data_IF_929043835487
#
_entry.id   IF_929043835487
#
_cell.length_a   1.000
_cell.length_b   1.000
_cell.length_c   1.000
_cell.angle_alpha   90.00
_cell.angle_beta   90.00
_cell.angle_gamma   90.00
#
_symmetry.space_group_name_H-M   'P 1'
#
loop_
_entity.id
_entity.type
_entity.pdbx_description
1 polymer ?
#
# COMPACT_ATOMS: atom_id res chain seq x y z
N UNK A 1 -48.76 -45.39 -23.64
CA UNK A 1 -47.76 -45.20 -23.04
C UNK A 1 -48.17 -44.24 -21.42
N UNK A 2 -47.59 -45.17 -20.62
CA UNK A 2 -47.59 -45.12 -19.42
C UNK A 2 -47.10 -44.09 -18.91
N UNK A 3 -46.96 -42.90 -18.90
CA UNK A 3 -45.83 -42.34 -17.56
C UNK A 3 -46.43 -42.05 -16.37
N UNK A 4 -45.21 -42.39 -15.89
CA UNK A 4 -44.94 -42.85 -14.04
C UNK A 4 -44.22 -41.89 -13.28
N UNK A 5 -44.98 -40.98 -12.42
CA UNK A 5 -44.22 -40.25 -11.72
C UNK A 5 -43.67 -40.86 -10.63
N UNK A 6 -42.12 -40.02 -10.37
CA UNK A 6 -41.20 -40.63 -9.00
C UNK A 6 -40.87 -38.71 -8.96
N UNK A 7 -40.65 -38.58 -7.92
CA UNK A 7 -40.67 -39.30 -6.19
C UNK A 7 -39.97 -38.18 -5.44
N UNK A 8 -40.54 -37.18 -5.11
CA UNK A 8 -39.69 -35.90 -4.26
C UNK A 8 -39.20 -36.93 -3.15
N UNK A 9 -38.24 -37.23 -2.94
CA UNK A 9 -37.37 -37.14 -1.94
C UNK A 9 -36.70 -35.98 -1.18
N UNK A 10 -37.33 -35.50 0.18
CA UNK A 10 -37.15 -34.74 1.01
C UNK A 10 -35.86 -35.44 1.90
N UNK A 11 -34.67 -34.25 1.90
CA UNK A 11 -33.24 -34.51 2.03
C UNK A 11 -33.44 -34.11 3.63
N UNK A 12 -34.00 -34.51 4.78
CA UNK A 12 -33.37 -34.07 6.23
C UNK A 12 -31.53 -33.98 6.40
N UNK A 13 -31.15 -32.75 6.24
CA UNK A 13 -29.86 -32.65 6.62
C UNK A 13 -29.98 -32.29 8.27
N UNK A 14 -29.09 -33.44 8.76
CA UNK A 14 -29.19 -33.42 10.27
C UNK A 14 -27.82 -33.09 10.38
N UNK A 15 -27.49 -32.15 10.84
CA UNK A 15 -26.15 -31.26 11.49
C UNK A 15 -25.31 -32.19 12.79
N UNK A 16 -24.27 -32.85 11.79
CA UNK A 16 -23.54 -33.73 12.68
C UNK A 16 -22.46 -33.01 12.29
N UNK A 17 -21.83 -32.68 13.62
CA UNK A 17 -20.50 -31.75 13.61
C UNK A 17 -19.75 -32.86 13.13
N UNK A 18 -18.47 -32.11 12.10
CA UNK A 18 -17.94 -33.41 11.70
C UNK A 18 -16.32 -32.12 12.02
N UNK A 19 -15.57 -33.00 12.54
CA UNK A 19 -14.44 -32.21 12.68
C UNK A 19 -13.79 -33.51 12.19
N UNK A 20 -12.61 -33.24 10.95
CA UNK A 20 -11.61 -33.97 11.14
C UNK A 20 -10.69 -32.87 10.23
N UNK A 21 -9.78 -31.93 10.17
CA UNK A 21 -9.03 -31.59 9.57
C UNK A 21 -8.04 -32.57 9.16
N UNK A 22 -7.71 -32.95 8.15
CA UNK A 22 -6.86 -33.69 7.17
C UNK A 22 -5.67 -33.32 7.26
N UNK A 23 -4.59 -33.54 8.08
CA UNK A 23 -3.34 -33.17 8.50
C UNK A 23 -2.37 -32.03 7.68
N UNK A 24 -2.93 -31.28 7.18
CA UNK A 24 -2.35 -30.64 6.12
C UNK A 24 -0.66 -30.05 7.23
N UNK A 25 0.27 -30.69 6.52
CA UNK A 25 1.40 -30.13 7.14
C UNK A 25 1.40 -28.56 7.10
N UNK A 26 2.11 -27.79 7.86
CA UNK A 26 1.27 -26.71 8.30
C UNK A 26 3.52 -26.01 8.03
N UNK A 27 3.33 -25.04 7.49
CA UNK A 27 4.78 -24.44 7.50
C UNK A 27 5.08 -23.30 8.94
N UNK A 28 6.25 -24.06 9.61
CA UNK A 28 6.58 -23.18 10.87
C UNK A 28 6.51 -21.73 10.90
N UNK A 29 5.73 -21.40 11.90
CA UNK A 29 5.35 -19.95 11.62
C UNK A 29 4.20 -19.55 11.10
N UNK A 30 3.15 -20.04 10.37
CA UNK A 30 2.13 -19.85 9.89
C UNK A 30 1.01 -19.92 10.75
N UNK A 31 0.27 -18.64 10.68
CA UNK A 31 -0.46 -18.55 11.94
C UNK A 31 -2.02 -18.37 11.16
N UNK A 32 -2.70 -19.55 11.52
CA UNK A 32 -4.30 -19.31 11.22
C UNK A 32 -5.46 -18.86 12.54
N UNK A 33 -6.52 -18.26 11.63
CA UNK A 33 -7.38 -18.28 12.90
C UNK A 33 -7.68 -19.46 13.70
N UNK A 34 -8.62 -19.26 14.73
CA UNK A 34 -9.12 -20.77 15.40
C UNK A 34 -10.57 -19.72 16.13
N UNK A 35 -11.17 -21.11 16.62
CA UNK A 35 -12.45 -20.51 17.46
C UNK A 35 -11.97 -20.76 18.68
N UNK A 36 -12.09 -20.12 19.55
CA UNK A 36 -11.89 -20.30 21.56
C UNK A 36 -13.29 -20.81 21.66
N UNK A 37 -13.21 -21.66 22.76
CA UNK A 37 -14.32 -22.23 23.75
C UNK A 37 -15.45 -21.30 23.91
N UNK A 38 -14.92 -20.41 24.02
CA UNK A 38 -15.30 -19.40 24.65
C UNK A 38 -16.63 -18.32 23.76
N UNK A 39 -16.50 -18.85 22.46
CA UNK A 39 -16.92 -18.65 20.98
C UNK A 39 -16.10 -17.40 20.58
N UNK A 40 -15.08 -16.43 21.25
CA UNK A 40 -14.20 -15.31 20.80
C UNK A 40 -12.87 -16.12 19.59
N UNK A 41 -12.75 -15.12 18.91
CA UNK A 41 -11.87 -15.37 17.68
C UNK A 41 -10.52 -15.89 18.46
N UNK A 42 -9.34 -16.48 17.75
CA UNK A 42 -8.08 -16.95 18.73
C UNK A 42 -7.60 -17.11 17.04
N UNK A 43 -5.76 -17.32 17.39
CA UNK A 43 -5.06 -17.79 16.78
C UNK A 43 -4.28 -19.20 16.82
N UNK A 44 -3.96 -20.04 15.94
CA UNK A 44 -2.54 -21.09 16.41
C UNK A 44 -1.53 -20.94 15.27
N UNK A 45 -0.45 -21.02 15.85
CA UNK A 45 0.60 -21.06 15.33
C UNK A 45 1.23 -22.42 14.91
N UNK A 46 2.15 -22.74 13.92
CA UNK A 46 3.10 -23.93 13.46
C UNK A 46 3.82 -23.77 13.51
N UNK A 47 4.01 -25.22 14.54
CA UNK A 47 5.14 -25.10 15.34
C UNK A 47 5.60 -26.69 14.91
N UNK A 48 7.12 -27.26 14.17
CA UNK A 48 7.21 -28.34 13.93
C UNK A 48 5.91 -29.17 13.65
N UNK A 49 5.53 -28.52 11.83
CA UNK A 49 4.55 -29.03 11.50
C UNK A 49 3.47 -29.03 11.62
N UNK A 50 2.85 -28.50 12.75
CA UNK A 50 1.73 -29.18 13.51
C UNK A 50 1.12 -28.02 14.16
N UNK A 51 -0.04 -27.27 14.12
CA UNK A 51 -0.62 -26.13 14.89
C UNK A 51 -0.81 -26.34 15.88
N UNK A 52 -0.18 -25.47 16.73
CA UNK A 52 -1.01 -25.41 18.36
C UNK A 52 -1.85 -25.39 18.80
N UNK A 53 -2.01 -25.42 20.52
CA UNK A 53 -3.21 -24.71 21.05
C UNK A 53 -3.85 -23.50 20.18
N UNK A 54 -5.21 -23.20 20.00
CA UNK A 54 -5.88 -21.78 20.17
C UNK A 54 -5.34 -20.78 21.25
N UNK A 55 -4.71 -20.00 20.86
CA UNK A 55 -4.18 -18.98 22.00
C UNK A 55 -5.60 -17.87 22.09
N UNK A 56 -6.27 -17.90 23.21
CA UNK A 56 -7.32 -16.94 23.24
C UNK A 56 -7.58 -16.05 24.47
N UNK A 57 -5.99 -15.59 23.74
CA UNK A 57 -5.80 -14.70 25.10
C UNK A 57 -6.78 -12.95 24.70
N UNK A 58 -7.69 -11.99 25.37
CA UNK A 58 -7.42 -10.88 24.96
C UNK A 58 -6.34 -10.05 24.65
N UNK A 59 -5.63 -10.26 23.57
CA UNK A 59 -4.60 -9.41 22.99
C UNK A 59 -4.77 -7.71 23.90
N UNK A 60 -4.76 -8.10 25.34
CA UNK A 60 -4.46 -6.44 25.93
C UNK A 60 -2.93 -6.01 24.66
N UNK A 61 -3.27 -5.06 23.98
CA UNK A 61 -1.72 -4.39 23.34
C UNK A 61 -1.21 -3.69 24.82
N UNK A 62 -0.19 -4.43 25.06
CA UNK A 62 0.34 -3.46 26.74
C UNK A 62 1.67 -3.31 25.72
N UNK A 63 1.26 -1.62 25.51
CA UNK A 63 2.00 -0.44 25.34
C UNK A 63 2.75 -0.34 26.49
N UNK A 64 4.01 -1.18 26.95
CA UNK A 64 4.84 -0.99 28.04
C UNK A 64 5.21 0.41 27.97
N UNK A 65 4.98 0.91 29.11
CA UNK A 65 5.30 2.22 29.66
C UNK A 65 6.00 1.51 31.06
N UNK A 66 6.71 0.92 31.07
CA UNK A 66 7.79 1.53 33.01
C UNK A 66 8.38 0.91 33.04
N UNK A 67 10.23 1.57 33.10
CA UNK A 67 11.42 0.98 33.30
C UNK A 67 11.50 2.74 34.06
N UNK A 68 10.85 2.75 34.90
CA UNK A 68 11.33 3.87 36.66
C UNK A 68 12.57 3.23 36.87
N UNK A 69 14.08 3.48 36.50
CA UNK A 69 15.33 3.80 37.39
C UNK A 69 15.34 5.39 37.44
N UNK A 70 15.75 4.89 38.93
CA UNK A 70 16.32 5.74 40.09
C UNK A 70 17.19 6.57 39.84
N UNK A 71 17.28 8.16 39.49
CA UNK A 71 18.89 8.38 39.21
C UNK A 71 18.92 9.44 40.66
N UNK A 72 20.17 9.55 41.49
CA UNK A 72 20.51 9.93 42.27
C UNK A 72 20.56 11.49 42.44
N UNK A 73 20.47 12.22 42.75
CA UNK A 73 20.57 13.59 42.83
C UNK A 73 22.09 14.09 43.12
N UNK A 74 22.94 14.87 41.80
CA UNK A 74 24.01 15.38 41.95
C UNK A 74 23.73 16.64 42.47
N UNK A 75 23.77 17.69 43.22
CA UNK A 75 24.06 18.30 43.23
C UNK A 75 25.17 19.39 42.90
N UNK A 76 25.19 20.08 41.86
CA UNK A 76 26.47 20.63 41.43
C UNK A 76 26.26 21.91 41.21
N UNK A 77 26.90 23.25 41.75
CA UNK A 77 26.68 24.50 41.81
C UNK A 77 27.62 25.01 40.33
N UNK A 78 26.66 25.68 39.74
CA UNK A 78 27.87 26.39 38.62
C UNK A 78 27.59 28.08 39.27
N UNK A 79 29.19 28.45 38.66
CA UNK A 79 29.23 29.94 38.78
C UNK A 79 28.90 30.18 37.69
N UNK A 80 28.39 31.72 37.93
CA UNK A 80 27.96 32.98 36.78
C UNK A 80 29.39 32.73 35.99
N UNK A 81 28.89 32.46 34.48
CA UNK A 81 29.41 32.99 33.62
C UNK A 81 28.64 33.73 32.75
N UNK A 82 29.18 35.15 32.83
CA UNK A 82 28.62 36.10 32.09
C UNK A 82 29.68 36.10 30.52
N UNK A 83 29.03 36.11 29.58
CA UNK A 83 29.71 36.38 27.99
C UNK A 83 28.75 36.96 27.58
N UNK A 84 29.04 38.28 27.06
CA UNK A 84 28.81 38.98 26.02
C UNK A 84 28.64 38.13 24.67
N UNK A 85 27.54 37.83 24.17
CA UNK A 85 26.84 37.31 22.61
C UNK A 85 27.16 38.68 21.79
N UNK A 86 28.15 38.72 21.01
CA UNK A 86 28.10 40.07 19.69
C UNK A 86 26.60 39.55 18.78
N UNK A 87 25.89 40.40 18.05
CA UNK A 87 24.81 40.39 17.43
C UNK A 87 25.08 39.78 16.21
N UNK A 88 24.87 38.16 15.76
CA UNK A 88 24.50 37.39 15.07
C UNK A 88 23.45 37.92 13.64
N UNK A 89 23.62 38.94 13.04
CA UNK A 89 23.12 39.56 12.00
C UNK A 89 22.13 38.67 11.47
N UNK A 90 20.96 38.34 11.41
CA UNK A 90 19.72 37.60 10.88
C UNK A 90 19.77 37.42 9.25
N UNK A 91 20.37 36.96 8.70
CA UNK A 91 20.38 36.05 7.43
C UNK A 91 19.15 34.96 7.44
N UNK A 92 18.06 35.86 7.51
CA UNK A 92 16.85 34.99 7.44
C UNK A 92 16.59 34.73 5.72
N UNK A 93 17.06 33.59 5.82
CA UNK A 93 16.66 32.38 4.93
C UNK A 93 14.96 32.35 4.84
N UNK A 94 14.42 33.01 4.28
CA UNK A 94 13.15 32.50 4.19
C UNK A 94 12.81 31.47 3.49
N UNK A 95 13.45 30.00 4.68
CA UNK A 95 12.67 29.11 3.74
C UNK A 95 11.20 28.92 4.54
N UNK A 96 10.46 29.07 3.51
CA UNK A 96 8.51 28.63 3.72
C UNK A 96 8.24 27.56 5.12
N UNK A 97 8.78 27.80 6.35
CA UNK A 97 8.47 26.74 7.25
C UNK A 97 7.14 26.50 6.87
N UNK A 98 6.69 25.32 6.25
CA UNK A 98 5.23 24.87 5.67
C UNK A 98 4.42 24.98 7.38
N UNK A 99 3.38 25.93 6.81
CA UNK A 99 2.14 25.81 8.41
C UNK A 99 1.77 24.99 8.89
N UNK A 100 2.62 24.48 10.16
CA UNK A 100 2.17 23.61 10.92
C UNK A 100 0.33 23.67 11.09
N UNK A 101 0.00 24.17 10.36
CA UNK A 101 -1.59 24.37 11.03
C UNK A 101 -2.91 22.97 10.08
N UNK A 102 -2.71 22.86 8.78
CA UNK A 102 -2.97 22.41 7.92
C UNK A 102 -2.74 21.18 7.47
N UNK A 103 -2.69 19.72 8.42
CA UNK A 103 -2.26 18.36 7.91
C UNK A 103 -3.49 18.36 6.53
N UNK A 104 -2.72 18.01 5.78
CA UNK A 104 -3.16 17.54 4.71
C UNK A 104 -3.51 16.14 4.42
N UNK A 105 -4.57 15.78 3.27
CA UNK A 105 -5.34 14.45 2.94
C UNK A 105 -4.20 13.99 2.50
N UNK A 106 -4.27 12.42 3.28
CA UNK A 106 -3.68 11.75 2.77
C UNK A 106 -4.20 10.47 2.01
N UNK A 107 -3.29 10.35 0.56
CA UNK A 107 -3.28 9.64 -0.60
C UNK A 107 -3.07 8.23 -0.74
N UNK A 108 -3.57 7.46 -1.15
CA UNK A 108 -3.37 5.94 -1.44
C UNK A 108 -3.80 5.93 -3.17
N UNK A 109 -3.11 5.23 -3.62
CA UNK A 109 -3.48 5.17 -5.10
C UNK A 109 -2.73 3.72 -5.75
N UNK A 110 -3.58 2.99 -5.94
CA UNK A 110 -3.37 1.66 -6.16
C UNK A 110 -3.74 1.48 -7.95
N UNK A 111 -2.23 1.12 -8.90
CA UNK A 111 -2.33 1.35 -10.08
C UNK A 111 -2.23 0.28 -10.81
N UNK A 112 -2.59 -0.54 -11.52
CA UNK A 112 -2.77 -1.75 -11.88
C UNK A 112 -2.58 -2.01 -13.38
N UNK A 113 -1.32 -1.59 -13.75
CA UNK A 113 -1.16 -2.07 -15.24
C UNK A 113 0.42 -1.63 -15.30
N UNK A 114 0.45 -2.56 -16.63
CA UNK A 114 1.86 -2.16 -17.04
C UNK A 114 2.28 -1.29 -17.62
N UNK A 115 2.81 -0.51 -17.11
CA UNK A 115 3.61 1.39 -16.72
C UNK A 115 4.55 0.93 -18.08
N UNK A 116 5.48 0.11 -18.37
CA UNK A 116 6.70 -0.55 -18.84
C UNK A 116 6.53 0.07 -20.02
N UNK A 117 5.13 -0.45 -20.83
CA UNK A 117 4.59 0.01 -21.92
C UNK A 117 4.28 1.65 -22.14
N UNK A 118 5.45 2.79 -22.91
CA UNK A 118 4.26 3.89 -23.17
C UNK A 118 3.37 4.48 -23.59
N UNK A 119 2.26 4.58 -22.42
CA UNK A 119 0.80 5.24 -23.43
C UNK A 119 1.01 6.51 -22.32
N UNK A 120 0.22 7.45 -23.14
CA UNK A 120 0.60 8.65 -22.66
C UNK A 120 -0.20 9.24 -21.38
N UNK A 121 -1.49 8.24 -21.74
CA UNK A 121 -2.77 8.41 -20.71
C UNK A 121 -2.61 7.47 -19.35
N UNK A 122 -1.71 6.37 -19.14
CA UNK A 122 -1.04 5.76 -18.29
C UNK A 122 0.20 6.82 -17.16
N UNK A 123 0.99 7.06 -18.14
CA UNK A 123 1.85 8.54 -17.98
C UNK A 123 1.26 9.45 -16.97
N UNK A 124 0.29 9.84 -17.85
CA UNK A 124 -0.38 10.87 -16.88
C UNK A 124 -1.33 10.82 -15.88
N UNK A 125 -1.78 9.52 -16.08
CA UNK A 125 -2.30 8.84 -14.68
C UNK A 125 -1.13 9.27 -13.28
N UNK A 126 -0.17 8.19 -13.73
CA UNK A 126 0.94 8.34 -12.74
C UNK A 126 1.40 9.76 -12.26
N UNK A 127 2.06 10.48 -13.11
CA UNK A 127 2.23 11.53 -12.88
C UNK A 127 1.05 12.74 -12.17
N UNK A 128 -0.01 12.72 -12.16
CA UNK A 128 -1.47 13.08 -11.72
C UNK A 128 -1.18 12.68 -10.07
N UNK A 129 -1.31 10.97 -10.17
CA UNK A 129 -1.12 10.15 -8.46
C UNK A 129 -0.07 11.18 -7.93
N UNK A 130 1.16 11.30 -8.63
CA UNK A 130 2.40 11.92 -7.87
C UNK A 130 2.27 13.74 -7.32
N UNK A 131 1.55 14.09 -8.57
CA UNK A 131 1.15 15.53 -8.29
C UNK A 131 -0.09 15.37 -7.28
N UNK A 132 -0.40 14.72 -6.20
CA UNK A 132 -1.89 14.79 -5.18
C UNK A 132 -0.63 15.43 -3.72
N UNK A 133 0.48 15.50 -3.93
CA UNK A 133 1.79 15.48 -3.06
C UNK A 133 1.32 16.90 -2.98
N UNK A 134 1.55 17.61 -1.56
CA UNK A 134 0.84 18.97 -1.72
C UNK A 134 2.35 19.96 -1.18
N UNK A 135 2.05 21.23 -1.29
CA UNK A 135 3.48 22.12 -1.23
C UNK A 135 3.79 23.21 -2.65
N UNK A 136 4.43 23.88 -2.47
CA UNK A 136 4.89 24.66 -4.06
C UNK A 136 6.28 24.19 -4.04
N UNK A 137 7.09 23.50 -3.44
CA UNK A 137 8.28 23.38 -3.77
C UNK A 137 8.36 21.69 -4.82
N UNK A 138 9.73 21.42 -5.01
CA UNK A 138 9.80 20.46 -5.61
C UNK A 138 9.30 19.26 -5.34
N UNK A 139 8.63 18.12 -5.42
CA UNK A 139 8.06 16.70 -4.96
C UNK A 139 8.84 15.80 -4.54
N UNK A 140 9.47 15.29 -3.36
CA UNK A 140 10.28 14.64 -3.40
C UNK A 140 9.58 13.06 -3.21
N UNK A 141 9.87 12.10 -3.86
CA UNK A 141 9.70 10.75 -3.87
C UNK A 141 10.55 10.09 -3.08
N UNK A 142 10.07 9.13 -2.51
CA UNK A 142 10.94 7.72 -2.17
C UNK A 142 10.52 7.05 -3.04
N UNK A 143 11.45 6.12 -3.54
CA UNK A 143 11.05 5.16 -4.43
C UNK A 143 11.55 4.04 -4.17
N UNK A 144 10.92 2.85 -4.30
CA UNK A 144 10.74 1.76 -3.37
C UNK A 144 11.10 0.24 -4.57
N UNK A 145 12.35 0.01 -4.33
CA UNK A 145 12.59 -1.20 -5.66
C UNK A 145 13.47 -2.38 -5.43
N UNK A 146 13.64 -2.93 -3.66
CA UNK A 146 14.51 -3.82 -3.57
C UNK A 146 13.92 -5.29 -4.13
N UNK A 147 12.81 -5.30 -4.31
CA UNK A 147 12.40 -6.58 -5.31
C UNK A 147 11.60 -6.31 -6.20
N UNK A 148 12.23 -5.33 -7.35
CA UNK A 148 11.49 -4.63 -8.65
C UNK A 148 12.40 -5.47 -9.32
N UNK A 149 11.60 -6.23 -10.34
CA UNK A 149 12.46 -6.63 -11.34
C UNK A 149 13.48 -5.76 -12.64
N UNK A 150 15.00 -5.40 -12.05
CA UNK A 150 15.88 -4.31 -12.77
C UNK A 150 16.32 -5.42 -13.89
N UNK A 151 16.55 -6.73 -13.55
CA UNK A 151 17.41 -7.58 -14.73
C UNK A 151 16.52 -7.00 -15.96
N UNK A 152 15.43 -7.59 -16.29
CA UNK A 152 15.07 -7.59 -17.67
C UNK A 152 14.23 -6.22 -17.77
N UNK A 153 13.68 -5.30 -17.65
CA UNK A 153 13.05 -3.91 -17.33
C UNK A 153 13.45 -3.10 -17.17
N UNK A 154 14.18 -2.55 -15.73
CA UNK A 154 14.55 -1.38 -15.45
C UNK A 154 13.75 -0.38 -14.74
N UNK A 155 12.27 -0.50 -14.29
CA UNK A 155 11.58 0.43 -14.07
C UNK A 155 11.45 1.40 -13.56
N UNK A 156 12.94 1.67 -13.10
CA UNK A 156 13.10 3.31 -12.74
C UNK A 156 13.86 3.83 -13.48
N UNK A 157 14.69 3.59 -14.34
CA UNK A 157 15.06 4.22 -15.41
C UNK A 157 13.75 4.72 -16.76
N UNK A 158 12.58 4.04 -16.84
CA UNK A 158 11.84 4.27 -17.76
C UNK A 158 10.84 5.13 -17.30
N UNK A 159 10.47 5.05 -15.48
CA UNK A 159 9.20 5.89 -15.48
C UNK A 159 10.00 7.11 -14.55
N UNK A 160 11.34 7.31 -14.09
CA UNK A 160 11.61 8.44 -13.79
C UNK A 160 11.37 9.76 -14.22
N UNK A 161 11.60 9.94 -15.68
CA UNK A 161 11.44 10.64 -16.78
C UNK A 161 10.19 11.18 -16.77
N UNK A 162 9.25 9.89 -17.15
CA UNK A 162 7.50 9.93 -17.09
C UNK A 162 6.93 10.51 -16.19
N UNK A 163 7.08 10.26 -14.56
CA UNK A 163 6.35 11.17 -13.65
C UNK A 163 7.48 12.43 -13.75
N UNK A 164 8.49 13.04 -14.11
CA UNK A 164 8.92 14.22 -14.13
C UNK A 164 7.93 15.00 -14.85
N UNK A 165 8.20 14.72 -16.04
CA UNK A 165 7.00 14.75 -17.48
C UNK A 165 5.75 15.10 -17.05
N UNK A 166 5.16 14.17 -16.30
CA UNK A 166 4.04 14.41 -15.70
C UNK A 166 3.02 14.95 -15.02
N UNK A 167 4.03 15.01 -13.77
CA UNK A 167 4.03 16.16 -12.46
C UNK A 167 4.35 17.45 -12.94
N UNK A 168 5.28 18.23 -13.70
CA UNK A 168 5.88 18.84 -14.37
C UNK A 168 4.31 19.46 -15.50
N UNK A 169 3.52 18.70 -16.12
CA UNK A 169 2.18 19.12 -16.67
C UNK A 169 0.96 19.61 -15.71
N UNK A 170 1.52 18.64 -14.88
CA UNK A 170 -0.05 18.77 -14.03
C UNK A 170 0.02 19.76 -12.68
N UNK A 171 1.30 20.11 -12.55
CA UNK A 171 1.20 21.06 -11.32
C UNK A 171 2.19 22.37 -11.85
N UNK A 172 2.98 22.74 -12.71
CA UNK A 172 4.05 23.39 -12.95
C UNK A 172 6.02 23.09 -11.31
N UNK A 173 5.52 21.95 -11.21
CA UNK A 173 6.40 21.21 -10.07
C UNK A 173 7.44 19.98 -11.04
N UNK A 174 8.71 20.74 -10.24
CA UNK A 174 9.45 19.51 -10.37
C UNK A 174 9.60 18.27 -9.33
N UNK A 175 10.26 17.12 -9.64
CA UNK A 175 10.15 16.06 -9.31
C UNK A 175 11.61 15.53 -8.60
N UNK A 176 12.49 15.28 -7.75
CA UNK A 176 13.48 14.49 -7.06
C UNK A 176 12.91 12.92 -6.68
N UNK A 177 14.28 12.17 -6.94
CA UNK A 177 13.72 10.87 -6.40
C UNK A 177 14.79 10.28 -5.69
N UNK A 178 14.32 9.62 -4.11
CA UNK A 178 15.83 9.18 -3.33
C UNK A 178 15.33 7.53 -3.44
N UNK A 179 15.86 6.83 -3.35
CA UNK A 179 15.72 5.48 -3.54
C UNK A 179 16.08 4.34 -2.32
N UNK A 180 14.51 3.79 -1.62
CA UNK A 180 14.52 3.04 -0.90
C UNK A 180 14.96 1.50 -1.25
N UNK A 181 16.37 0.68 -1.21
CA UNK A 181 16.74 -0.07 -1.70
C UNK A 181 16.36 -1.49 -0.60
N UNK A 182 15.96 -0.85 0.71
CA UNK A 182 15.49 -1.70 1.62
C UNK A 182 14.52 -1.41 2.69
N UNK A 183 13.53 -2.50 3.00
CA UNK A 183 12.23 -2.41 3.24
C UNK A 183 12.71 -2.22 5.09
N UNK A 184 13.56 -2.55 5.78
CA UNK A 184 14.01 -2.10 6.84
C UNK A 184 14.59 -0.76 7.07
N UNK A 185 14.24 0.19 6.59
CA UNK A 185 15.16 1.73 6.15
C UNK A 185 13.85 2.15 6.13
N UNK A 186 12.39 1.85 6.02
CA UNK A 186 11.52 2.63 5.67
C UNK A 186 11.48 4.02 6.64
N UNK A 187 11.61 3.70 7.89
CA UNK A 187 11.64 4.78 8.99
C UNK A 187 12.17 5.73 9.00
N UNK A 188 13.58 5.26 8.55
CA UNK A 188 14.69 6.31 8.36
C UNK A 188 14.63 7.19 7.47
N UNK A 189 13.73 6.58 6.12
CA UNK A 189 13.95 7.03 4.73
C UNK A 189 12.50 7.65 4.69
N UNK A 190 11.27 7.55 5.76
CA UNK A 190 10.50 8.32 5.44
C UNK A 190 9.94 9.17 6.30
N UNK A 191 10.94 9.94 6.20
CA UNK A 191 11.42 11.26 6.84
C UNK A 191 9.81 12.39 6.67
N UNK A 192 9.79 13.52 7.52
CA UNK A 192 9.43 15.06 7.52
C UNK A 192 9.20 15.22 6.17
N UNK A 193 10.37 14.74 5.19
CA UNK A 193 10.99 15.82 3.99
C UNK A 193 10.75 14.34 2.66
N UNK A 194 9.65 13.36 3.04
CA UNK A 194 9.33 12.65 1.91
C UNK A 194 7.81 13.26 1.35
N UNK A 195 7.43 13.12 0.52
CA UNK A 195 6.18 14.20 -0.15
C UNK A 195 5.11 12.78 -0.57
N UNK A 196 5.94 11.65 -0.99
CA UNK A 196 5.34 10.63 -1.93
C UNK A 196 6.05 9.33 -1.58
N UNK A 197 5.79 8.54 -1.39
CA UNK A 197 6.58 6.97 -1.60
C UNK A 197 5.93 6.18 -2.73
N UNK A 198 6.79 5.94 -3.82
CA UNK A 198 5.96 5.35 -5.06
C UNK A 198 6.74 4.01 -4.47
N UNK A 199 5.84 3.15 -4.73
CA UNK A 199 6.17 1.48 -4.85
C UNK A 199 5.64 1.04 -6.14
N UNK A 200 7.28 0.18 -7.11
CA UNK A 200 7.24 -0.05 -8.42
C UNK A 200 6.78 -1.43 -8.04
N UNK A 201 6.33 -2.59 -9.30
CA UNK A 201 5.53 -3.54 -9.37
C UNK A 201 6.66 -4.74 -8.97
N UNK A 202 6.34 -5.33 -7.68
CA UNK A 202 6.99 -5.98 -6.95
C UNK A 202 6.95 -8.04 -7.43
N UNK A 203 8.66 -8.62 -7.69
CA UNK A 203 8.70 -10.04 -7.77
C UNK A 203 8.47 -10.56 -6.85
N UNK A 204 8.82 -10.65 -5.41
CA UNK A 204 9.08 -11.25 -4.28
C UNK A 204 7.33 -12.18 -4.27
N UNK A 205 7.58 -13.24 -3.45
CA UNK A 205 6.45 -13.66 -3.07
C UNK A 205 5.33 -13.17 -2.05
N UNK A 206 3.99 -14.10 -2.06
CA UNK A 206 2.92 -12.93 -1.35
C UNK A 206 3.78 -13.03 0.16
N UNK A 207 3.82 -14.04 0.47
CA UNK A 207 4.62 -14.08 2.04
C UNK A 207 5.53 -13.11 2.51
N UNK A 208 6.75 -12.98 1.58
CA UNK A 208 7.28 -11.99 1.71
C UNK A 208 6.98 -10.45 2.24
N UNK A 209 5.78 -10.09 0.56
CA UNK A 209 5.08 -8.71 1.08
C UNK A 209 4.47 -8.91 2.29
N UNK A 210 3.85 -9.56 2.36
CA UNK A 210 2.69 -9.62 4.04
C UNK A 210 3.99 -9.27 4.69
N UNK A 211 4.98 -9.75 5.18
CA UNK A 211 6.02 -9.81 6.23
C UNK A 211 6.48 -7.74 6.31
N UNK A 212 6.65 -7.48 5.07
CA UNK A 212 6.74 -6.00 4.71
C UNK A 212 5.76 -5.13 4.92
N UNK A 213 4.41 -5.66 4.49
CA UNK A 213 3.49 -5.23 4.87
C UNK A 213 2.83 -4.55 6.27
N UNK A 214 3.20 -5.61 7.41
CA UNK A 214 3.10 -5.64 8.37
C UNK A 214 3.97 -4.67 9.34
N UNK A 215 5.07 -4.91 8.69
CA UNK A 215 6.54 -4.04 9.21
C UNK A 215 5.98 -2.36 9.04
N UNK A 216 6.06 -2.42 8.11
CA UNK A 216 5.73 -0.89 7.58
C UNK A 216 4.61 -0.30 7.63
N UNK A 217 3.09 -0.88 7.88
CA UNK A 217 1.84 -0.39 8.60
C UNK A 217 1.72 0.82 9.29
N UNK A 218 2.64 0.89 10.51
CA UNK A 218 2.59 2.15 11.64
C UNK A 218 3.08 3.37 11.17
N UNK A 219 4.46 3.34 9.49
CA UNK A 219 4.57 4.08 9.20
C UNK A 219 3.58 4.68 7.63
N UNK A 220 3.61 3.93 7.32
CA UNK A 220 2.50 4.51 6.18
C UNK A 220 0.98 5.42 6.61
N UNK A 221 0.60 4.50 7.88
CA UNK A 221 -0.17 5.11 8.82
C UNK A 221 -0.25 6.42 8.96
N UNK A 222 1.21 7.17 9.74
CA UNK A 222 1.49 7.94 10.24
C UNK A 222 1.90 8.74 9.10
N UNK A 223 2.45 8.39 7.94
CA UNK A 223 2.61 9.07 6.66
C UNK A 223 1.38 9.59 5.87
N UNK A 224 0.78 8.98 5.48
CA UNK A 224 -0.91 9.39 5.44
C UNK A 224 -1.87 10.10 6.39
N UNK A 225 -1.58 9.95 8.04
CA UNK A 225 -2.23 11.27 8.66
C UNK A 225 -1.09 12.57 8.67
N UNK A 226 -0.17 12.68 8.26
CA UNK A 226 0.34 13.71 7.99
C UNK A 226 0.22 14.33 6.49
N UNK A 227 -0.63 13.72 5.43
CA UNK A 227 -0.94 14.45 4.56
C UNK A 227 -0.24 13.60 3.14
N UNK A 228 0.83 12.51 3.08
CA UNK A 228 1.33 11.76 2.49
C UNK A 228 0.37 11.41 1.69
N UNK A 229 1.66 10.68 0.18
CA UNK A 229 1.02 9.82 -0.92
C UNK A 229 1.77 8.98 -1.24
N UNK A 230 1.06 7.94 -1.26
CA UNK A 230 1.20 6.75 -1.03
C UNK A 230 1.11 6.42 -2.52
N UNK A 231 1.59 6.11 -3.93
CA UNK A 231 1.00 5.12 -4.76
C UNK A 231 1.86 3.60 -5.07
N UNK A 232 1.16 3.12 -5.45
CA UNK A 232 1.67 1.48 -5.72
C UNK A 232 1.66 0.95 -6.64
N UNK A 233 2.60 0.82 -7.80
CA UNK A 233 2.11 -0.42 -8.94
C UNK A 233 2.20 -1.56 -9.06
N UNK A 234 0.68 -1.74 -9.06
CA UNK A 234 0.45 -3.85 -9.35
C UNK A 234 1.27 -4.10 -10.92
N UNK A 235 1.71 -4.94 -11.23
CA UNK A 235 1.26 -6.17 -12.69
C UNK A 235 1.24 -7.38 -12.15
N UNK A 236 0.44 -7.64 -13.01
CA UNK A 236 0.19 -9.03 -12.90
C UNK A 236 0.84 -10.13 -14.57
N UNK A 237 2.33 -10.44 -13.81
CA UNK A 237 3.24 -11.29 -15.20
C UNK A 237 2.42 -12.46 -15.91
N UNK A 238 2.30 -12.30 -16.73
CA UNK A 238 2.55 -13.93 -17.64
C UNK A 238 1.08 -14.48 -17.28
N UNK A 239 -0.01 -13.87 -17.08
CA UNK A 239 -1.16 -15.05 -16.61
C UNK A 239 -1.05 -15.86 -15.31
N UNK A 240 0.37 -16.19 -14.87
CA UNK A 240 0.55 -16.31 -13.19
C UNK A 240 -0.07 -15.09 -12.24
N UNK A 241 -1.08 -15.77 -11.62
CA UNK A 241 -2.00 -14.72 -10.29
C UNK A 241 -0.32 -14.78 -9.12
N UNK A 242 0.94 -15.51 -9.35
CA UNK A 242 1.84 -15.48 -8.09
C UNK A 242 3.21 -14.24 -8.44
N UNK A 243 2.55 -13.35 -9.48
CA UNK A 243 3.75 -12.55 -9.35
C UNK A 243 2.75 -10.94 -9.84
N UNK A 244 2.77 -9.94 -8.52
CA UNK A 244 1.76 -9.05 -8.88
C UNK A 244 1.19 -8.63 -7.27
N UNK A 245 2.23 -8.56 -6.25
CA UNK A 245 1.80 -9.17 -5.20
C UNK A 245 1.74 -6.98 -4.34
N UNK A 246 2.23 -6.10 -4.97
CA UNK A 246 2.66 -4.92 -4.76
C UNK A 246 1.58 -4.55 -3.50
N UNK A 247 0.54 -4.80 -3.89
CA UNK A 247 -1.17 -4.16 -3.21
C UNK A 247 -0.61 -4.41 -1.92
N UNK A 248 -0.38 -6.10 -1.55
CA UNK A 248 -0.42 -6.50 -0.30
C UNK A 248 0.49 -5.74 0.68
N UNK A 249 1.60 -4.74 0.38
CA UNK A 249 2.44 -4.01 0.97
C UNK A 249 1.83 -2.75 1.57
N UNK A 250 -0.11 -2.36 1.03
CA UNK A 250 -0.73 -1.24 1.74
C UNK A 250 -2.38 -1.76 2.00
N UNK A 251 -2.09 -3.21 2.07
CA UNK A 251 -3.41 -4.13 2.25
C UNK A 251 -3.78 -3.66 4.29
N UNK A 252 -3.38 -3.57 4.81
CA UNK A 252 -3.66 -2.92 6.44
C UNK A 252 -4.20 -1.58 6.31
N UNK A 253 -3.78 -0.56 5.68
CA UNK A 253 -4.18 1.07 5.75
C UNK A 253 -5.89 1.66 5.63
N UNK A 254 -6.72 0.66 5.92
CA UNK A 254 -7.94 0.77 6.04
C UNK A 254 -8.60 1.75 4.99
N UNK A 255 -7.51 2.49 3.81
CA UNK A 255 -8.56 2.96 2.51
C UNK A 255 -9.57 1.81 1.61
N UNK A 256 -8.37 0.58 1.36
CA UNK A 256 -9.20 -0.23 0.66
C UNK A 256 -8.70 -1.69 0.73
N UNK A 257 -10.39 -2.21 0.91
CA UNK A 257 -10.13 -3.86 1.48
C UNK A 257 -9.92 -4.73 -0.15
N UNK A 258 -8.74 -5.08 -0.50
CA UNK A 258 -8.44 -5.69 -1.62
C UNK A 258 -8.92 -7.48 -1.41
N UNK A 259 -10.00 -7.96 -2.10
CA UNK A 259 -10.56 -9.50 -1.82
C UNK A 259 -9.51 -10.44 -2.80
N UNK A 260 -9.49 -9.81 -4.35
CA UNK A 260 -8.94 -10.47 -5.10
C UNK A 260 -8.78 -9.93 -6.25
N UNK A 261 -7.45 -10.24 -6.97
CA UNK A 261 -7.14 -9.40 -7.75
C UNK A 261 -7.14 -10.82 -9.00
N UNK A 262 -7.56 -9.92 -10.35
CA UNK A 262 -7.88 -10.83 -11.26
C UNK A 262 -6.92 -10.34 -12.45
N UNK A 263 -6.23 -11.61 -13.54
CA UNK A 263 -5.64 -11.01 -14.05
C UNK A 263 -6.54 -10.08 -15.16
N UNK A 264 -6.02 -8.91 -15.79
CA UNK A 264 -7.33 -8.75 -16.67
C UNK A 264 -6.73 -8.93 -18.28
N UNK A 265 -7.01 -10.08 -18.57
CA UNK A 265 -6.49 -10.77 -19.56
C UNK A 265 -5.05 -10.54 -19.99
N UNK A 266 -4.49 -12.01 -20.07
CA UNK A 266 -3.08 -12.00 -20.17
C UNK A 266 -2.60 -11.70 -21.68
N UNK A 267 -3.20 -11.25 -22.27
CA UNK A 267 -2.64 -10.73 -23.75
C UNK A 267 -2.10 -9.45 -23.76
N UNK A 268 -0.91 -9.45 -24.39
CA UNK A 268 -0.39 -8.04 -24.85
C UNK A 268 -1.23 -6.84 -25.72
N UNK A 269 -2.44 -7.32 -26.29
CA UNK A 269 -3.41 -6.37 -26.51
C UNK A 269 -3.69 -5.06 -25.71
N UNK A 270 -4.06 -3.73 -26.16
CA UNK A 270 -4.22 -3.06 -24.86
C UNK A 270 -6.08 -3.29 -25.18
N UNK A 271 -6.28 -2.97 -23.46
CA UNK A 271 -7.70 -2.88 -23.22
C UNK A 271 -8.03 -1.53 -23.17
N UNK A 272 -9.24 -1.38 -23.63
CA UNK A 272 -10.04 0.36 -23.64
C UNK A 272 -10.69 0.27 -22.31
N UNK A 273 -10.53 1.22 -21.53
CA UNK A 273 -11.09 1.35 -20.13
C UNK A 273 -11.71 2.82 -20.03
N UNK A 274 -12.57 2.40 -19.44
CA UNK A 274 -13.53 3.52 -19.30
C UNK A 274 -12.90 4.50 -17.92
N UNK A 275 -12.75 6.39 -17.57
CA UNK A 275 -12.44 6.51 -16.86
C UNK A 275 -13.83 6.90 -15.81
N UNK A 276 -14.00 6.26 -14.90
CA UNK A 276 -14.87 5.85 -14.32
C UNK A 276 -15.65 6.91 -13.33
N UNK A 277 -13.96 8.00 -12.87
CA UNK A 277 -14.45 9.13 -11.79
C UNK A 277 -13.61 10.22 -12.53
N UNK A 278 -14.25 10.64 -14.04
CA UNK A 278 -13.38 12.20 -14.34
C UNK A 278 -13.49 13.38 -13.46
N UNK A 279 -14.07 13.78 -12.62
CA UNK A 279 -13.89 14.77 -11.80
C UNK A 279 -12.89 14.61 -10.52
N UNK A 280 -12.01 13.23 -10.01
CA UNK A 280 -10.80 12.54 -9.31
C UNK A 280 -9.99 13.84 -10.08
N UNK A 281 -8.66 14.08 -9.39
CA UNK A 281 -7.54 14.52 -9.98
C UNK A 281 -7.31 13.98 -10.31
N UNK A 282 -6.46 12.53 -10.44
CA UNK A 282 -5.52 11.35 -11.07
C UNK A 282 -6.16 11.48 -12.28
N UNK A 283 -7.64 11.54 -12.82
CA UNK A 283 -8.21 11.44 -13.79
C UNK A 283 -8.13 12.91 -14.93
N UNK A 284 -7.74 14.08 -14.13
CA UNK A 284 -6.77 15.13 -15.21
C UNK A 284 -6.99 14.87 -16.11
N UNK A 285 -7.22 15.71 -17.28
CA UNK A 285 -6.81 15.41 -18.67
C UNK A 285 -6.46 13.87 -19.27
N UNK A 286 -7.41 12.97 -18.69
CA UNK A 286 -7.68 11.87 -18.95
C UNK A 286 -8.76 11.31 -20.02
N UNK A 287 -8.70 11.49 -21.47
CA UNK A 287 -9.83 11.37 -22.48
C UNK A 287 -9.91 10.12 -22.97
N UNK A 288 -8.95 8.98 -22.93
CA UNK A 288 -9.17 7.74 -23.13
C UNK A 288 -7.67 7.10 -22.77
N UNK A 289 -8.58 5.43 -22.16
CA UNK A 289 -7.52 5.15 -21.25
C UNK A 289 -7.15 3.87 -21.49
N UNK A 290 -6.08 3.35 -22.46
CA UNK A 290 -6.03 2.09 -23.20
C UNK A 290 -4.33 1.65 -22.35
N UNK A 291 -4.50 0.57 -21.61
CA UNK A 291 -2.97 0.40 -21.67
C UNK A 291 -3.47 -1.51 -21.38
N UNK A 292 -2.16 -2.29 -21.53
CA UNK A 292 -2.20 -3.58 -21.83
C UNK A 292 -1.69 -4.49 -19.78
N UNK A 293 -2.06 -5.84 -20.57
CA UNK A 293 -1.69 -6.65 -18.83
C UNK A 293 -2.14 -5.49 -17.57
N UNK A 294 -3.11 -5.38 -17.36
CA UNK A 294 -3.80 -5.10 -16.21
C UNK A 294 -4.47 -5.61 -15.08
N UNK A 295 -3.69 -5.42 -13.76
CA UNK A 295 -4.37 -5.55 -12.90
C UNK A 295 -5.83 -5.40 -12.32
N UNK A 296 -6.84 -6.36 -12.01
CA UNK A 296 -8.41 -5.86 -11.86
C UNK A 296 -8.08 -6.14 -10.43
N UNK A 297 -8.49 -5.23 -9.66
CA UNK A 297 -8.81 -4.96 -8.09
C UNK A 297 -10.07 -5.64 -7.82
N UNK A 298 -10.15 -6.12 -7.48
CA UNK A 298 -11.73 -6.39 -6.48
C UNK A 298 -12.17 -5.71 -4.84
N UNK A 299 -13.05 -4.79 -5.45
CA UNK A 299 -13.07 -4.30 -3.88
C UNK A 299 -13.98 -4.48 -3.16
N UNK A 300 -13.78 -4.68 -1.80
CA UNK A 300 -14.87 -5.09 -0.63
C UNK A 300 -15.55 -3.93 -0.10
N UNK A 301 -14.89 -2.81 0.03
CA UNK A 301 -14.52 -1.80 1.24
C UNK A 301 -13.82 -0.81 0.42
N UNK A 302 -14.19 0.69 0.19
CA UNK A 302 -13.36 1.89 0.91
C UNK A 302 -12.95 2.74 -0.83
N UNK A 303 -12.64 3.66 -0.64
CA UNK A 303 -11.68 4.38 -2.17
C UNK A 303 -13.10 4.63 -3.00
N UNK A 304 -12.32 4.93 -4.35
CA UNK A 304 -12.83 5.42 -5.66
C UNK A 304 -12.14 4.79 -6.57
N UNK A 305 -12.91 3.98 -7.61
CA UNK A 305 -12.55 3.50 -9.09
C UNK A 305 -12.28 4.76 -9.70
N UNK A 306 -11.23 5.11 -10.12
CA UNK A 306 -10.97 6.35 -11.12
C UNK A 306 -10.87 5.71 -12.69
N UNK A 307 -10.19 4.82 -13.11
CA UNK A 307 -10.09 4.18 -14.18
C UNK A 307 -10.63 2.70 -13.96
N UNK A 308 -11.41 2.29 -15.19
CA UNK A 308 -11.94 0.44 -15.16
C UNK A 308 -11.95 -0.07 -16.34
N UNK A 309 -11.64 -1.27 -16.34
CA UNK A 309 -12.50 -1.98 -17.52
C UNK A 309 -13.32 -1.84 -18.38
N UNK A 310 -13.57 -1.58 -19.53
CA UNK A 310 -15.16 -1.29 -19.96
C UNK A 310 -16.05 -2.44 -19.78
N UNK A 311 -15.57 -3.12 -19.67
CA UNK A 311 -16.23 -4.74 -20.03
C UNK A 311 -16.76 -5.33 -18.61
N UNK A 312 -15.88 -5.22 -18.18
CA UNK A 312 -16.11 -5.98 -16.43
C UNK A 312 -16.17 -5.15 -15.50
N UNK A 313 -16.23 -3.41 -15.71
CA UNK A 313 -16.16 -2.69 -15.04
C UNK A 313 -15.13 -3.00 -13.85
N UNK A 314 -14.22 -3.17 -13.85
CA UNK A 314 -13.19 -3.95 -12.83
C UNK A 314 -12.50 -2.82 -12.62
N UNK A 315 -12.06 -1.91 -11.29
CA UNK A 315 -10.99 -1.02 -11.69
C UNK A 315 -9.51 -1.59 -11.61
N UNK A 316 -8.87 -0.74 -12.19
CA UNK A 316 -7.58 -0.83 -12.60
C UNK A 316 -6.69 0.43 -12.23
N UNK A 317 -7.50 1.90 -11.58
CA UNK A 317 -6.75 2.59 -10.90
C UNK A 317 -8.04 2.85 -9.67
N UNK A 318 -7.53 2.46 -8.53
CA UNK A 318 -8.34 3.17 -6.98
C UNK A 318 -7.35 4.08 -6.43
N UNK A 319 -8.30 4.86 -6.12
CA UNK A 319 -7.76 6.44 -5.05
C UNK A 319 -8.68 6.49 -3.72
N UNK A 320 -7.86 6.36 -2.74
CA UNK A 320 -8.50 6.98 -1.67
C UNK A 320 -7.76 7.68 -0.49
N UNK A 321 -8.61 8.40 0.47
CA UNK A 321 -8.49 9.39 0.86
C UNK A 321 -8.29 9.64 2.44
N UNK A 322 -7.32 9.75 3.49
CA UNK A 322 -7.31 9.78 4.89
C UNK A 322 -7.18 11.32 5.02
N UNK A 323 -8.21 11.70 5.84
CA UNK A 323 -8.31 12.87 6.75
C UNK A 323 -7.83 12.75 7.89
#
# INVERSE_FOLDING_TARGET
MRVTRNGIAACVIACAAWACAESSECTDGLSVACACADGRAGAQVCVDGAFGACMCGDVEVDAGLDASTEIPDAQSEMPDAQSDMPDAQSDMRDAGHADAGTRGTGHLVLIGHDLLQAFSQGDRVLGNAVALARGTGAIRVLDYTQYTDRVSWNPVTLLRPRIRDGVMNATGRDVTFTELTSWLELDDALDDDVDVLLVYAQSAERARMQTIAEAWHPHLRAFLARGGVIVVLDRTQGGSIELGFSHELVRGEGLFAITAVMPGGGNATPRIHDVALASDPIAVGVTSYSVAQSTCFDRTTGGDAVVQLRDTLCPVVLHGTRR
#
